data_IF_867733689999
#
_entry.id   IF_867733689999
#
_cell.length_a   1.000
_cell.length_b   1.000
_cell.length_c   1.000
_cell.angle_alpha   90.00
_cell.angle_beta   90.00
_cell.angle_gamma   90.00
#
_symmetry.space_group_name_H-M   'P 1'
#
loop_
_entity.id
_entity.type
_entity.pdbx_description
1 polymer ?
#
# COMPACT_ATOMS: atom_id res chain seq x y z
N UNK A 1 -6.56 1.27 19.32
CA UNK A 1 -7.55 0.59 19.92
C UNK A 1 -8.49 1.39 20.89
N UNK A 2 -7.73 1.37 22.00
CA UNK A 2 -8.79 2.30 23.16
C UNK A 2 -9.27 3.75 22.59
N UNK A 3 -8.43 4.49 21.99
CA UNK A 3 -8.96 6.00 21.72
C UNK A 3 -9.91 5.63 21.01
N UNK A 4 -10.02 5.12 19.53
CA UNK A 4 -10.55 4.52 18.87
C UNK A 4 -12.36 4.40 20.22
N UNK A 5 -11.85 3.83 20.80
CA UNK A 5 -13.08 3.12 21.30
C UNK A 5 -13.66 4.31 22.30
N UNK A 6 -13.10 4.49 23.06
CA UNK A 6 -13.46 6.49 23.70
C UNK A 6 -14.16 7.16 22.92
N UNK A 7 -13.36 7.50 21.13
CA UNK A 7 -14.11 8.21 20.15
C UNK A 7 -15.71 7.78 20.13
N UNK A 8 -15.61 6.58 19.92
CA UNK A 8 -17.07 5.70 19.48
C UNK A 8 -18.50 5.76 20.89
N UNK A 9 -17.74 5.83 21.77
CA UNK A 9 -18.76 6.13 22.87
C UNK A 9 -19.29 7.43 23.09
N UNK A 10 -18.32 8.40 22.82
CA UNK A 10 -18.65 10.02 23.03
C UNK A 10 -19.62 10.06 21.46
N UNK A 11 -19.41 9.71 20.05
CA UNK A 11 -20.07 9.25 19.54
C UNK A 11 -21.32 8.65 19.55
N UNK A 12 -21.50 7.71 20.34
CA UNK A 12 -23.01 7.70 20.83
C UNK A 12 -23.68 8.63 21.57
N UNK A 13 -23.06 8.99 22.35
CA UNK A 13 -23.51 10.10 23.43
C UNK A 13 -23.73 11.23 22.77
N UNK A 14 -22.89 11.73 21.52
CA UNK A 14 -23.48 12.91 20.64
C UNK A 14 -24.39 12.61 19.65
N UNK A 15 -25.22 11.24 19.62
CA UNK A 15 -25.99 10.80 18.27
C UNK A 15 -24.91 10.56 17.10
N UNK A 16 -23.90 11.26 16.91
CA UNK A 16 -22.80 10.78 15.98
C UNK A 16 -22.04 9.43 15.74
N UNK A 17 -22.39 8.35 15.74
CA UNK A 17 -21.37 7.27 15.66
C UNK A 17 -20.98 7.07 14.52
N UNK A 18 -21.80 7.10 13.08
CA UNK A 18 -20.97 6.64 12.27
C UNK A 18 -19.92 7.66 11.68
N UNK A 19 -20.23 9.17 11.88
CA UNK A 19 -19.40 10.24 11.51
C UNK A 19 -18.23 9.79 12.53
N UNK A 20 -17.99 9.24 13.46
CA UNK A 20 -16.90 9.44 14.34
C UNK A 20 -16.72 7.96 14.15
N UNK A 21 -16.84 6.99 13.88
CA UNK A 21 -16.47 6.20 13.43
C UNK A 21 -15.90 5.69 11.85
N UNK A 22 -16.15 6.81 10.84
CA UNK A 22 -15.37 7.08 9.72
C UNK A 22 -14.33 8.01 9.90
N UNK A 23 -13.95 8.83 10.89
CA UNK A 23 -13.02 9.83 11.12
C UNK A 23 -12.26 8.71 12.26
N UNK A 24 -12.24 7.96 12.55
CA UNK A 24 -11.33 7.47 13.48
C UNK A 24 -10.88 6.04 12.60
N UNK A 25 -11.66 5.61 11.74
CA UNK A 25 -11.06 4.37 10.85
C UNK A 25 -10.34 4.63 9.50
N UNK A 26 -9.96 5.89 9.46
CA UNK A 26 -9.13 7.13 8.30
C UNK A 26 -7.73 7.12 9.15
N UNK A 27 -7.65 7.09 10.26
CA UNK A 27 -6.78 7.36 11.51
C UNK A 27 -6.00 6.12 11.77
N UNK A 28 -7.08 5.06 11.73
CA UNK A 28 -6.26 3.19 12.03
C UNK A 28 -6.49 2.61 11.28
N UNK A 29 -6.94 2.86 10.01
CA UNK A 29 -6.91 1.35 9.01
C UNK A 29 -5.74 0.94 8.60
N UNK A 30 -4.91 1.60 7.78
CA UNK A 30 -3.97 1.65 7.40
C UNK A 30 -2.67 1.18 8.50
N UNK A 31 -2.82 2.09 9.49
CA UNK A 31 -1.73 1.60 10.44
C UNK A 31 -1.66 0.05 11.13
N UNK A 32 -2.81 -0.47 11.32
CA UNK A 32 -3.27 -1.72 11.47
C UNK A 32 -2.56 -3.22 10.38
N UNK A 33 -2.86 -2.79 9.46
CA UNK A 33 -1.57 -2.97 7.99
C UNK A 33 -0.16 -3.47 8.45
N UNK A 34 0.25 -2.00 8.65
CA UNK A 34 1.52 -2.20 9.42
C UNK A 34 2.17 -3.09 10.40
N UNK A 35 0.91 -3.22 11.05
CA UNK A 35 1.05 -4.14 11.88
C UNK A 35 0.81 -5.15 12.32
N UNK A 36 -0.01 -5.75 10.99
CA UNK A 36 0.41 -7.26 10.80
C UNK A 36 -1.71 -7.58 11.61
N UNK A 37 -2.35 -6.67 11.05
CA UNK A 37 -4.02 -6.94 11.60
C UNK A 37 -4.64 -6.52 10.82
N UNK A 38 -4.57 -7.17 9.74
CA UNK A 38 -5.48 -7.32 8.19
C UNK A 38 -6.68 -7.61 8.66
N UNK A 39 -7.21 -8.10 9.52
CA UNK A 39 -8.48 -9.05 10.16
C UNK A 39 -9.50 -7.77 10.82
N UNK A 40 -8.71 -7.14 11.90
CA UNK A 40 -8.88 -5.89 12.71
C UNK A 40 -9.19 -4.58 11.54
N UNK A 41 -8.65 -4.36 10.53
CA UNK A 41 -8.80 -3.65 9.55
C UNK A 41 -10.21 -3.85 8.55
N UNK A 42 -9.57 -4.96 8.49
CA UNK A 42 -10.88 -5.31 7.21
C UNK A 42 -12.64 -5.22 8.30
N UNK A 43 -12.47 -5.41 9.50
CA UNK A 43 -13.82 -5.21 9.99
C UNK A 43 -14.10 -3.67 9.92
N UNK A 44 -13.12 -2.87 10.32
CA UNK A 44 -13.01 -1.30 10.07
C UNK A 44 -13.80 -0.75 8.77
N UNK A 45 -12.94 -1.15 8.21
CA UNK A 45 -12.83 -1.24 6.44
C UNK A 45 -14.43 -1.45 5.96
N UNK A 46 -15.11 -2.68 6.25
CA UNK A 46 -16.11 -2.83 6.07
C UNK A 46 -17.22 -1.87 6.57
N UNK A 47 -17.15 -1.95 7.97
CA UNK A 47 -17.98 -0.91 8.67
C UNK A 47 -18.06 0.89 8.66
N UNK A 48 -16.63 1.46 8.03
CA UNK A 48 -16.96 2.70 7.68
C UNK A 48 -16.30 3.24 6.93
N UNK A 49 -15.74 2.18 6.10
CA UNK A 49 -15.52 2.41 4.80
C UNK A 49 -14.85 1.52 3.76
N UNK A 50 -16.44 1.02 3.38
CA UNK A 50 -16.68 -0.11 2.43
C UNK A 50 -16.25 -0.07 0.91
N UNK A 51 -15.33 0.68 0.84
CA UNK A 51 -14.50 1.46 -0.45
C UNK A 51 -14.14 -0.27 -0.69
N UNK A 52 -14.42 -0.26 -2.38
CA UNK A 52 -13.80 -1.86 -2.74
C UNK A 52 -12.49 -1.96 -3.00
N UNK A 53 -11.57 -0.77 -3.09
CA UNK A 53 -10.34 -0.95 -3.16
C UNK A 53 -9.56 -1.44 -1.88
N UNK A 54 -10.55 -0.71 -1.04
CA UNK A 54 -9.56 -1.04 0.63
C UNK A 54 -10.15 -2.39 0.91
N UNK A 55 -11.31 -3.01 0.77
CA UNK A 55 -11.56 -3.88 1.16
C UNK A 55 -10.66 -5.30 0.55
N UNK A 56 -10.05 -4.97 -0.71
CA UNK A 56 -9.29 -5.71 -1.44
C UNK A 56 -7.81 -5.44 -0.81
N UNK A 57 -7.53 -4.78 -0.44
CA UNK A 57 -5.85 -4.64 -0.05
C UNK A 57 -6.02 -5.76 1.39
N UNK A 58 -6.97 -5.27 2.08
CA UNK A 58 -7.18 -5.73 3.51
C UNK A 58 -7.13 -7.57 3.48
N UNK A 59 -8.08 -7.93 2.17
CA UNK A 59 -7.88 -9.21 1.71
C UNK A 59 -6.86 -10.34 0.79
N UNK A 60 -6.40 -8.93 0.36
CA UNK A 60 -4.79 -9.42 -0.29
C UNK A 60 -3.98 -9.54 0.93
N UNK A 61 -3.43 -9.03 2.60
CA UNK A 61 -2.92 -9.07 3.41
C UNK A 61 -3.31 -10.54 4.18
N UNK A 62 -4.46 -10.77 3.62
CA UNK A 62 -4.94 -12.00 4.23
C UNK A 62 -4.71 -13.27 3.63
N UNK A 63 -3.93 -13.21 2.48
CA UNK A 63 -4.12 -14.23 1.59
C UNK A 63 -5.25 -14.50 0.94
N UNK A 64 -6.23 -13.70 0.58
CA UNK A 64 -7.55 -13.99 0.09
C UNK A 64 -7.85 -14.09 -1.58
N UNK A 65 -6.81 -14.46 -2.33
CA UNK A 65 -6.39 -13.41 -3.47
C UNK A 65 -7.55 -14.20 -4.37
N UNK A 66 -8.33 -14.88 -4.20
CA UNK A 66 -9.57 -15.36 -5.05
C UNK A 66 -11.07 -14.16 -4.94
N UNK A 67 -10.79 -13.59 -3.58
CA UNK A 67 -12.06 -12.40 -3.11
C UNK A 67 -11.53 -11.18 -3.76
N UNK A 68 -9.90 -10.79 -3.71
CA UNK A 68 -9.32 -9.55 -4.23
C UNK A 68 -9.58 -10.01 -5.88
N UNK A 69 -9.59 -11.04 -6.26
CA UNK A 69 -9.94 -11.10 -8.02
C UNK A 69 -11.22 -10.92 -8.27
N UNK A 70 -11.89 -11.30 -7.64
CA UNK A 70 -13.58 -11.22 -7.69
C UNK A 70 -13.88 -9.60 -7.69
N UNK A 71 -13.49 -9.31 -6.31
CA UNK A 71 -13.47 -7.49 -6.40
C UNK A 71 -13.13 -6.29 -8.04
N UNK A 72 -11.59 -7.07 -8.08
CA UNK A 72 -11.25 -6.12 -9.03
C UNK A 72 -11.58 -6.64 -10.23
N UNK A 73 -12.38 -7.94 -10.55
CA UNK A 73 -13.15 -8.21 -12.08
C UNK A 73 -14.20 -7.14 -12.07
N UNK A 74 -14.97 -7.67 -10.69
CA UNK A 74 -16.32 -6.46 -10.75
C UNK A 74 -15.79 -5.16 -10.57
N UNK A 75 -14.98 -4.91 -10.22
CA UNK A 75 -15.29 -2.92 -10.08
C UNK A 75 -14.54 -2.85 -11.60
N UNK A 76 -13.50 -3.31 -12.50
CA UNK A 76 -13.92 -2.74 -13.84
C UNK A 76 -14.73 -3.32 -15.17
N UNK A 77 -15.74 -4.45 -14.87
CA UNK A 77 -16.23 -4.67 -14.94
C UNK A 77 -17.78 -3.68 -15.06
N UNK A 78 -17.85 -3.29 -13.47
CA UNK A 78 -18.75 -2.16 -13.39
C UNK A 78 -18.44 -0.60 -13.48
N UNK A 79 -17.34 -0.46 -14.27
CA UNK A 79 -16.69 1.25 -14.02
C UNK A 79 -15.68 0.90 -15.10
N UNK A 80 -16.58 0.73 -16.53
CA UNK A 80 -15.36 0.63 -17.49
C UNK A 80 -14.15 1.90 -17.72
N UNK A 81 -14.43 2.55 -17.37
CA UNK A 81 -13.48 3.92 -17.36
C UNK A 81 -12.01 3.85 -16.45
N UNK A 82 -12.68 2.45 -15.55
CA UNK A 82 -11.10 2.33 -14.61
C UNK A 82 -10.02 2.29 -15.20
N UNK A 83 -9.20 3.64 -14.75
CA UNK A 83 -7.46 3.22 -15.35
C UNK A 83 -7.46 3.86 -16.99
N UNK A 84 -8.44 4.18 -17.16
CA UNK A 84 -8.38 5.72 -18.77
C UNK A 84 -8.33 6.95 -17.68
N UNK A 85 -7.78 7.92 -19.14
CA UNK A 85 -8.02 9.46 -18.73
C UNK A 85 -9.11 9.36 -18.41
N UNK A 86 -10.25 9.20 -18.95
CA UNK A 86 -12.14 9.49 -18.75
C UNK A 86 -12.55 9.35 -17.69
N UNK A 87 -11.49 8.60 -16.41
CA UNK A 87 -11.57 8.39 -15.26
C UNK A 87 -11.42 9.71 -14.22
N UNK A 88 -12.43 10.41 -13.75
CA UNK A 88 -11.76 11.25 -12.43
C UNK A 88 -12.40 10.78 -11.19
N UNK A 89 -12.26 9.68 -10.82
CA UNK A 89 -11.51 9.20 -9.33
C UNK A 89 -11.00 9.89 -8.70
N UNK A 90 -10.53 10.21 -7.32
CA UNK A 90 -9.43 10.87 -6.64
C UNK A 90 -8.60 10.11 -6.37
N UNK A 91 -7.34 10.07 -6.55
CA UNK A 91 -6.52 9.17 -6.75
C UNK A 91 -6.47 7.79 -5.63
N UNK A 92 -7.08 8.29 -4.06
CA UNK A 92 -6.53 7.22 -3.37
C UNK A 92 -7.11 5.76 -3.42
N UNK A 93 -8.77 5.78 -4.32
CA UNK A 93 -9.15 4.50 -4.46
C UNK A 93 -8.93 4.02 -5.62
N UNK A 94 -8.25 4.51 -6.91
CA UNK A 94 -7.25 3.39 -7.83
C UNK A 94 -5.84 3.31 -7.02
N UNK A 95 -5.52 3.97 -6.45
CA UNK A 95 -4.01 3.08 -5.90
C UNK A 95 -4.46 2.47 -4.95
N UNK A 96 -5.27 2.28 -3.97
CA UNK A 96 -5.70 1.48 -3.44
C UNK A 96 -6.12 -0.50 -4.23
N UNK A 97 -7.10 0.36 -5.41
CA UNK A 97 -6.64 -1.07 -6.32
C UNK A 97 -5.79 -1.59 -6.83
N UNK A 98 -4.41 -0.74 -7.64
CA UNK A 98 -3.49 -0.67 -7.55
C UNK A 98 -2.45 -1.87 -7.10
N UNK A 99 -2.67 -1.10 -5.84
CA UNK A 99 -1.53 -2.11 -4.50
C UNK A 99 -2.01 -3.26 -4.52
N UNK A 100 -3.63 -3.52 -4.02
CA UNK A 100 -4.33 -4.98 -4.15
C UNK A 100 -4.24 -5.61 -5.29
N UNK A 101 -3.83 -5.51 -6.74
CA UNK A 101 -4.13 -5.97 -8.21
C UNK A 101 -2.38 -6.23 -8.01
N UNK A 102 -1.01 -5.64 -7.59
CA UNK A 102 0.00 -5.79 -7.49
C UNK A 102 0.03 -7.07 -6.45
N UNK A 103 -0.28 -7.28 -5.52
CA UNK A 103 -0.08 -8.22 -3.78
C UNK A 103 -0.71 -9.56 -4.91
N UNK A 104 -2.33 -9.76 -5.55
CA UNK A 104 -1.95 -10.66 -5.92
C UNK A 104 -1.88 -11.17 -7.72
N UNK A 105 -0.52 -10.10 -7.54
CA UNK A 105 -0.07 -10.33 -9.29
C UNK A 105 -0.99 -9.87 -10.43
N UNK A 106 -2.11 -9.30 -10.81
CA UNK A 106 -3.09 -9.23 -11.25
C UNK A 106 -2.09 -7.91 -12.39
N UNK A 107 -1.59 -8.64 -13.15
CA UNK A 107 -0.87 -7.85 -14.50
C UNK A 107 -1.67 -6.85 -15.42
N UNK A 108 -2.75 -7.33 -15.56
CA UNK A 108 -3.79 -6.57 -16.82
C UNK A 108 -4.47 -5.07 -15.46
N UNK A 109 -4.76 -5.54 -14.48
CA UNK A 109 -5.39 -4.42 -14.33
C UNK A 109 -4.31 -3.55 -13.58
N UNK A 110 -2.90 -4.33 -13.03
CA UNK A 110 -1.73 -3.30 -12.89
C UNK A 110 -1.39 -2.14 -13.98
N UNK A 111 -1.03 -2.81 -14.97
CA UNK A 111 -0.96 -2.51 -16.16
C UNK A 111 -1.76 -0.92 -16.44
N UNK A 112 -3.24 -1.42 -16.87
CA UNK A 112 -4.13 -0.35 -16.59
C UNK A 112 -4.29 0.86 -16.03
N UNK A 113 -4.20 0.57 -14.39
CA UNK A 113 -3.70 1.71 -13.44
C UNK A 113 -2.82 2.32 -13.42
N UNK A 114 -1.37 1.80 -14.07
CA UNK A 114 0.07 2.23 -14.30
C UNK A 114 -0.36 3.38 -14.89
N UNK A 115 -0.60 3.06 -16.16
CA UNK A 115 -0.88 3.74 -17.44
C UNK A 115 -1.76 5.32 -17.40
N UNK A 116 -2.62 5.00 -16.24
CA UNK A 116 -3.54 6.32 -15.83
C UNK A 116 -2.58 7.19 -15.16
N UNK A 117 -2.09 6.26 -14.25
CA UNK A 117 -1.61 7.28 -12.52
C UNK A 117 -0.09 7.62 -12.51
N UNK A 118 0.72 6.67 -13.45
CA UNK A 118 2.36 6.76 -13.21
C UNK A 118 2.89 8.24 -13.20
N UNK A 119 2.14 9.17 -14.03
CA UNK A 119 2.45 10.15 -14.67
C UNK A 119 2.33 11.23 -13.47
N UNK A 120 1.47 10.75 -12.59
CA UNK A 120 1.14 11.81 -11.27
C UNK A 120 1.73 12.00 -10.28
N UNK A 121 2.15 13.47 -10.26
CA UNK A 121 2.86 14.04 -8.88
C UNK A 121 2.71 14.05 -7.60
N UNK A 122 1.26 14.08 -6.94
CA UNK A 122 0.84 13.66 -5.77
C UNK A 122 2.01 13.10 -4.92
N UNK A 123 2.17 13.72 -4.23
CA UNK A 123 2.53 13.22 -2.56
C UNK A 123 2.48 12.31 -1.97
N UNK A 124 0.81 12.10 -1.58
CA UNK A 124 0.04 10.87 -1.04
C UNK A 124 -1.39 11.10 -1.67
N UNK A 125 -2.08 10.04 -0.72
CA UNK A 125 -3.28 9.60 -1.34
C UNK A 125 -4.33 10.86 -0.72
N UNK A 126 -3.82 11.68 0.13
CA UNK A 126 -4.26 12.42 1.26
C UNK A 126 -5.05 11.97 2.30
N UNK A 127 -5.68 12.17 3.18
CA UNK A 127 -6.40 11.87 4.79
C UNK A 127 -6.40 10.78 4.77
N UNK A 128 -7.63 9.98 3.53
CA UNK A 128 -8.53 8.87 3.48
C UNK A 128 -8.29 7.60 3.71
N UNK A 129 -7.40 7.51 2.86
CA UNK A 129 -6.16 6.43 2.83
C UNK A 129 -4.49 6.62 2.73
N UNK A 130 -3.71 6.82 3.34
CA UNK A 130 -2.33 7.81 3.34
C UNK A 130 -1.48 6.77 3.40
N UNK A 131 -0.69 7.06 1.87
CA UNK A 131 -0.09 6.02 1.65
C UNK A 131 1.29 7.26 0.47
N UNK A 132 2.04 6.67 -0.05
CA UNK A 132 2.97 7.32 -1.39
C UNK A 132 2.56 6.81 -2.69
N UNK A 133 2.29 7.17 -3.15
CA UNK A 133 1.21 7.22 -4.42
C UNK A 133 2.26 6.32 -5.28
N UNK A 134 3.56 7.13 -5.87
CA UNK A 134 4.73 6.94 -6.12
C UNK A 134 5.06 4.89 -5.95
N UNK A 135 5.24 4.58 -4.64
CA UNK A 135 6.06 3.40 -4.22
C UNK A 135 4.82 2.70 -5.12
N UNK A 136 3.51 2.64 -5.25
CA UNK A 136 2.97 1.63 -5.50
C UNK A 136 2.47 1.74 -7.03
N UNK A 137 3.14 2.86 -7.59
CA UNK A 137 3.50 2.85 -8.74
C UNK A 137 4.96 2.06 -9.47
N UNK A 138 5.91 2.38 -8.49
CA UNK A 138 7.15 1.70 -8.66
C UNK A 138 6.59 0.19 -8.37
N UNK A 139 5.76 -0.34 -7.58
CA UNK A 139 5.48 -1.73 -7.42
C UNK A 139 4.59 -2.49 -8.78
N UNK A 140 3.82 -1.58 -9.31
CA UNK A 140 3.49 -1.60 -10.18
C UNK A 140 4.24 -2.14 -11.75
N UNK A 141 5.13 -1.54 -11.81
CA UNK A 141 6.11 -1.39 -12.83
C UNK A 141 6.93 -2.50 -12.86
N UNK A 142 7.21 -2.68 -11.83
CA UNK A 142 8.43 -4.38 -11.35
C UNK A 142 7.81 -5.14 -11.95
N UNK A 143 6.07 -5.37 -11.42
CA UNK A 143 5.20 -6.87 -11.36
C UNK A 143 5.07 -6.73 -13.10
N UNK A 144 5.10 -5.53 -13.64
CA UNK A 144 5.20 -5.83 -15.28
C UNK A 144 6.64 -6.09 -15.93
N UNK A 145 7.74 -6.16 -15.07
CA UNK A 145 9.19 -6.31 -15.60
C UNK A 145 9.55 -4.80 -15.93
N UNK A 146 9.20 -3.72 -15.61
CA UNK A 146 9.42 -2.49 -15.90
C UNK A 146 10.79 -1.85 -15.07
N UNK A 147 12.07 -1.84 -14.88
CA UNK A 147 12.86 -1.88 -14.03
C UNK A 147 13.30 -1.25 -13.73
N UNK A 148 13.40 -0.29 -14.60
CA UNK A 148 14.05 1.33 -14.88
C UNK A 148 12.75 2.31 -14.38
N UNK A 149 12.06 2.04 -14.92
CA UNK A 149 10.63 3.36 -14.60
C UNK A 149 10.00 2.71 -12.85
N UNK A 150 10.35 1.00 -12.68
CA UNK A 150 10.21 1.08 -10.97
C UNK A 150 10.86 1.81 -10.02
N UNK A 151 12.58 1.98 -10.65
CA UNK A 151 13.54 2.51 -9.83
C UNK A 151 13.21 4.05 -9.89
N UNK A 152 12.71 4.42 -10.61
CA UNK A 152 12.47 6.56 -11.07
C UNK A 152 11.42 6.46 -10.10
N UNK A 153 10.63 5.83 -9.86
CA UNK A 153 9.11 5.97 -8.66
C UNK A 153 9.45 5.63 -7.47
N UNK A 154 10.37 4.29 -7.39
CA UNK A 154 10.80 4.54 -6.09
C UNK A 154 11.78 5.03 -5.66
N UNK A 155 12.31 5.83 -6.13
CA UNK A 155 13.42 7.26 -6.12
C UNK A 155 12.55 8.70 -5.39
N UNK A 156 11.59 8.95 -6.67
CA UNK A 156 10.17 9.70 -6.29
C UNK A 156 9.54 9.59 -4.41
N UNK A 157 9.69 8.00 -4.39
CA UNK A 157 8.64 7.79 -3.60
C UNK A 157 9.89 8.16 -2.04
N UNK A 158 11.05 8.13 -1.76
CA UNK A 158 12.06 7.88 -0.92
C UNK A 158 12.03 9.50 -0.57
N UNK A 159 12.07 10.04 -1.84
CA UNK A 159 12.17 11.58 -1.71
C UNK A 159 11.25 12.25 -0.86
N UNK A 160 9.96 11.96 -0.97
CA UNK A 160 9.04 12.20 -0.69
C UNK A 160 8.41 11.95 0.98
N UNK A 161 8.71 10.58 0.94
CA UNK A 161 9.01 9.95 2.19
C UNK A 161 9.74 10.39 3.25
N UNK A 162 10.78 10.75 3.00
CA UNK A 162 12.25 11.56 3.41
C UNK A 162 11.19 13.12 3.84
N UNK A 163 11.53 13.93 3.14
CA UNK A 163 11.10 15.30 2.98
C UNK A 163 9.52 15.41 4.40
N UNK A 164 8.83 14.26 3.65
CA UNK A 164 7.59 14.58 4.97
C UNK A 164 7.85 13.64 6.36
N UNK A 165 8.96 13.25 6.56
CA UNK A 165 9.27 12.70 7.49
C UNK A 165 8.32 10.58 7.86
N UNK A 166 7.87 10.78 6.54
CA UNK A 166 6.47 9.30 6.93
C UNK A 166 7.32 8.00 6.35
N UNK A 167 7.58 7.66 8.20
CA UNK A 167 9.11 6.66 8.21
C UNK A 167 8.19 5.16 7.85
N UNK A 168 7.24 4.93 7.80
CA UNK A 168 6.29 3.92 7.56
C UNK A 168 6.96 3.53 5.80
N UNK A 169 6.44 4.90 5.08
CA UNK A 169 6.44 4.54 3.63
C UNK A 169 8.16 4.54 3.32
N UNK A 170 8.64 5.49 4.16
CA UNK A 170 10.45 4.85 3.23
C UNK A 170 10.34 4.18 3.57
N UNK A 171 10.22 3.30 4.88
CA UNK A 171 10.54 1.62 5.37
C UNK A 171 10.59 1.02 4.02
N UNK A 172 9.25 0.76 3.87
CA UNK A 172 8.20 0.06 2.97
C UNK A 172 8.96 0.37 1.27
N UNK A 173 9.01 1.31 0.84
CA UNK A 173 9.44 1.89 -0.41
C UNK A 173 11.44 1.30 -0.47
N UNK A 174 11.65 1.25 0.50
CA UNK A 174 13.09 1.45 0.44
C UNK A 174 13.40 -0.46 0.24
N UNK A 175 12.63 -0.91 1.40
CA UNK A 175 12.33 -2.71 0.84
C UNK A 175 12.41 -2.76 -0.31
N UNK A 176 11.25 -2.36 -1.29
CA UNK A 176 10.85 -2.72 -2.53
C UNK A 176 11.81 -2.34 -3.52
N UNK A 177 12.66 -1.27 -3.16
CA UNK A 177 13.89 -1.03 -4.07
C UNK A 177 14.73 -2.03 -4.01
N UNK A 178 15.08 -2.38 -2.76
CA UNK A 178 16.40 -3.22 -2.43
C UNK A 178 15.85 -4.98 -3.16
N UNK A 179 14.34 -5.05 -3.22
CA UNK A 179 14.23 -6.58 -4.24
C UNK A 179 14.14 -6.26 -5.63
N UNK A 180 13.83 -4.91 -6.18
CA UNK A 180 14.38 -4.71 -7.49
C UNK A 180 15.30 -4.76 -7.42
N UNK A 181 16.53 -4.25 -6.67
CA UNK A 181 17.74 -4.04 -7.15
C UNK A 181 18.22 -5.83 -7.31
N UNK A 182 18.01 -6.98 -5.91
CA UNK A 182 18.69 -8.17 -6.36
C UNK A 182 18.06 -8.57 -7.23
N UNK A 183 16.81 -8.67 -7.59
CA UNK A 183 15.95 -9.32 -8.80
C UNK A 183 16.77 -8.58 -10.25
N UNK A 184 17.29 -7.52 -10.41
CA UNK A 184 17.29 -6.79 -11.61
C UNK A 184 18.80 -6.45 -12.03
N UNK A 185 19.42 -5.81 -10.63
CA UNK A 185 20.77 -5.73 -10.75
C UNK A 185 21.96 -5.97 -10.11
N UNK A 186 22.06 -7.03 -10.44
CA UNK A 186 23.12 -7.69 -9.42
C UNK A 186 24.53 -7.15 -9.38
N UNK A 187 24.95 -6.37 -9.92
CA UNK A 187 26.14 -5.45 -9.81
C UNK A 187 25.71 -4.65 -8.76
N UNK A 188 24.57 -4.28 -8.03
CA UNK A 188 23.91 -3.16 -7.57
C UNK A 188 23.56 -3.53 -6.20
N UNK A 189 23.91 -4.78 -6.04
CA UNK A 189 23.96 -6.19 -4.75
C UNK A 189 24.31 -5.13 -3.12
N UNK A 190 25.24 -4.28 -2.99
CA UNK A 190 25.69 -3.94 -1.90
C UNK A 190 24.47 -2.96 -1.55
N UNK A 191 24.44 -1.31 -2.74
CA UNK A 191 23.12 -0.77 -2.34
C UNK A 191 21.87 -1.47 -1.86
N UNK A 192 21.70 -2.82 -2.18
CA UNK A 192 20.20 -3.34 -2.12
C UNK A 192 20.49 -3.72 -0.38
N UNK A 193 21.44 -4.01 -0.14
CA UNK A 193 21.77 -4.72 1.61
C UNK A 193 21.61 -3.24 2.08
N UNK A 194 22.15 -2.00 1.69
CA UNK A 194 22.37 -0.81 2.77
C UNK A 194 20.52 -0.60 2.70
N UNK A 195 19.54 -0.73 1.84
CA UNK A 195 18.47 -0.38 1.46
C UNK A 195 17.51 -1.57 2.68
N UNK A 196 17.90 -2.66 2.56
CA UNK A 196 17.22 -4.04 3.39
C UNK A 196 17.73 -3.54 5.23
N UNK A 197 19.02 -3.16 5.52
CA UNK A 197 19.35 -2.99 6.63
C UNK A 197 18.61 -1.69 7.25
N UNK A 198 18.68 -0.72 6.79
CA UNK A 198 17.79 0.60 6.95
C UNK A 198 15.91 0.22 7.34
N UNK A 199 15.49 -0.51 6.19
CA UNK A 199 14.77 -1.05 6.17
C UNK A 199 13.83 -1.83 7.64
N UNK A 200 15.16 -3.39 7.98
CA UNK A 200 14.38 -3.75 9.25
C UNK A 200 14.78 -3.28 10.07
N UNK A 201 16.03 -2.01 10.23
CA UNK A 201 15.62 -1.45 11.91
C UNK A 201 14.11 -0.81 12.13
N UNK A 202 14.13 0.19 10.83
CA UNK A 202 12.47 0.88 11.06
C UNK A 202 11.95 -0.04 10.61
N UNK A 203 11.25 -1.22 10.56
CA UNK A 203 10.59 -2.06 10.83
C UNK A 203 10.07 -2.71 12.11
N UNK A 204 11.32 -3.02 12.59
CA UNK A 204 11.49 -3.61 14.08
C UNK A 204 10.89 -2.68 14.91
N UNK A 205 11.56 -0.84 14.81
CA UNK A 205 11.04 -0.28 15.62
C UNK A 205 10.08 0.09 15.87
N UNK A 206 8.75 0.11 14.65
CA UNK A 206 7.54 0.30 14.45
C UNK A 206 7.38 -0.36 14.68
N UNK A 207 7.31 -2.02 14.99
CA UNK A 207 6.71 -3.49 15.19
C UNK A 207 5.84 -3.75 14.10
N UNK A 208 6.28 -3.20 12.72
CA UNK A 208 6.16 -3.63 11.22
C UNK A 208 6.15 -5.22 11.05
N UNK A 209 5.62 -6.58 12.14
CA UNK A 209 6.37 -7.41 11.69
C UNK A 209 6.14 -8.26 10.47
N UNK A 210 5.03 -8.07 9.20
CA UNK A 210 5.26 -8.79 8.28
C UNK A 210 6.01 -8.40 7.50
N UNK A 211 6.01 -6.81 7.69
CA UNK A 211 7.42 -6.29 6.46
C UNK A 211 8.55 -6.18 6.99
N UNK A 212 9.01 -6.59 8.61
CA UNK A 212 10.28 -7.11 8.84
C UNK A 212 10.40 -8.88 8.74
N UNK A 213 9.75 -9.20 8.40
CA UNK A 213 9.88 -11.26 7.98
C UNK A 213 9.97 -11.35 6.87
N UNK A 214 9.10 -10.04 5.67
CA UNK A 214 9.70 -9.95 4.10
C UNK A 214 11.38 -9.52 3.84
N UNK A 215 11.62 -8.55 4.70
CA UNK A 215 12.36 -8.17 4.93
C UNK A 215 13.83 -9.16 5.48
N UNK A 216 13.67 -10.20 6.27
CA UNK A 216 14.54 -11.27 6.66
C UNK A 216 15.25 -11.90 6.02
N UNK A 217 13.75 -12.99 5.36
CA UNK A 217 13.90 -13.69 4.34
C UNK A 217 14.69 -13.10 2.89
N UNK A 218 14.88 -12.11 2.40
CA UNK A 218 15.80 -11.98 1.55
C UNK A 218 17.37 -11.50 2.16
N UNK A 219 17.77 -11.27 3.38
CA UNK A 219 18.74 -11.58 4.09
C UNK A 219 19.07 -12.79 4.33
N UNK A 220 18.30 -13.95 4.19
CA UNK A 220 18.82 -15.09 4.54
C UNK A 220 19.09 -15.72 2.90
N UNK A 221 18.23 -15.51 2.14
CA UNK A 221 18.77 -16.33 1.02
C UNK A 221 19.87 -15.39 0.39
N UNK A 222 20.39 -14.84 0.56
CA UNK A 222 22.13 -13.94 0.45
C UNK A 222 23.36 -14.54 1.37
N UNK A 223 22.64 -14.92 2.46
CA UNK A 223 23.47 -15.88 3.25
C UNK A 223 23.84 -17.31 2.93
N UNK A 224 22.94 -18.23 2.35
CA UNK A 224 22.50 -18.95 1.70
C UNK A 224 23.27 -19.07 -0.10
#
# INVERSE_FOLDING_TARGET
MEIFRAMMARGGESGMPLFVGRLGAVGLARPLLYLGKADEELQLVKSFLPFPGLVAVCLAHLGRENEVTEILEKLVATYPSVGTQKDESVAWDPVSVLEAAVMVKNKKIAALLLDRLGDNTLATTGIGWLTCPARHYGAAAALLGRADEARKHYSRAIKVATDMRFRPELALTRLQLAELLLEHYPKERAEALEHLDFAIKEFREMKMQPSLERALRHKEILKA
#
